data_IF_119690093829
#
_entry.id   IF_119690093829
#
_cell.length_a   1.000
_cell.length_b   1.000
_cell.length_c   1.000
_cell.angle_alpha   90.00
_cell.angle_beta   90.00
_cell.angle_gamma   90.00
#
_symmetry.space_group_name_H-M   'P 1'
#
loop_
_entity.id
_entity.type
_entity.pdbx_description
1 polymer ?
#
# COMPACT_ATOMS: atom_id res chain seq x y z
N UNK A 1 -0.27 9.04 19.02
CA UNK A 1 -0.47 8.53 18.92
C UNK A 1 -0.60 8.60 18.48
N UNK A 2 -0.55 8.31 19.51
CA UNK A 2 -0.75 8.13 19.08
C UNK A 2 -0.64 8.11 19.11
N UNK A 3 -0.57 8.39 19.93
CA UNK A 3 -0.72 7.70 19.16
C UNK A 3 -0.25 8.05 18.69
N UNK A 4 -0.16 7.93 19.58
CA UNK A 4 -0.12 8.25 18.69
C UNK A 4 -0.38 7.77 18.48
N UNK A 5 0.12 8.36 19.93
CA UNK A 5 -0.39 8.43 19.72
C UNK A 5 0.47 7.50 19.65
N UNK A 6 0.18 7.20 19.88
CA UNK A 6 0.10 6.94 19.53
C UNK A 6 0.31 6.92 19.20
N UNK A 7 0.67 6.96 19.89
CA UNK A 7 0.40 6.39 19.48
C UNK A 7 0.93 6.57 19.20
N UNK A 8 0.91 7.26 19.13
CA UNK A 8 1.41 7.27 18.88
C UNK A 8 1.12 6.46 18.72
N UNK A 9 1.26 6.74 19.57
CA UNK A 9 1.28 6.55 19.38
C UNK A 9 1.23 5.91 19.07
N UNK A 10 1.48 6.43 19.89
CA UNK A 10 1.52 5.50 19.05
C UNK A 10 2.04 5.48 19.41
N UNK A 11 1.96 5.64 19.26
CA UNK A 11 2.44 5.30 19.18
C UNK A 11 2.01 5.44 19.47
N UNK A 12 2.36 5.39 20.14
CA UNK A 12 1.82 4.89 19.45
C UNK A 12 1.78 4.04 19.12
N UNK A 13 2.47 4.56 20.18
CA UNK A 13 1.76 4.07 19.36
C UNK A 13 1.67 3.46 18.95
N UNK A 14 2.26 3.60 19.38
CA UNK A 14 2.37 2.92 18.87
C UNK A 14 2.27 2.46 18.89
N UNK A 15 3.50 2.62 19.12
CA UNK A 15 2.93 2.72 18.66
C UNK A 15 2.77 1.98 18.81
N UNK A 16 2.34 2.21 20.04
CA UNK A 16 2.28 1.81 19.72
C UNK A 16 2.35 1.36 19.58
N UNK A 17 2.46 1.37 19.62
CA UNK A 17 2.16 0.95 19.48
C UNK A 17 2.43 0.28 18.75
N UNK A 18 3.16 0.25 19.66
CA UNK A 18 3.40 -0.21 19.06
C UNK A 18 3.07 -0.60 19.11
N UNK A 19 3.56 -0.59 19.78
CA UNK A 19 2.93 -0.89 19.81
C UNK A 19 2.59 -1.19 19.74
N UNK A 20 2.86 -1.06 20.35
CA UNK A 20 2.79 -1.59 19.90
C UNK A 20 2.62 -2.27 19.89
N UNK A 21 2.91 -2.36 19.60
CA UNK A 21 2.77 -3.06 19.36
C UNK A 21 3.22 -3.73 19.16
N UNK A 22 3.48 -3.60 19.27
CA UNK A 22 3.38 -4.81 19.08
C UNK A 22 2.63 -5.64 19.64
N UNK A 23 2.53 -5.45 19.43
CA UNK A 23 1.94 -6.73 19.72
C UNK A 23 1.65 -7.51 18.57
N UNK A 24 0.94 -9.05 19.36
CA UNK A 24 1.16 -9.56 18.40
C UNK A 24 -0.60 -9.25 17.76
N UNK A 25 -0.66 -9.74 16.35
CA UNK A 25 -2.13 -9.96 16.20
C UNK A 25 -2.83 -10.92 16.45
N UNK A 26 -2.41 -11.73 16.39
CA UNK A 26 -2.63 -13.30 17.24
C UNK A 26 -3.20 -13.40 18.48
N UNK A 27 -3.14 -12.73 18.69
CA UNK A 27 -3.38 -12.33 20.56
C UNK A 27 -4.67 -11.69 20.50
N UNK A 28 -5.32 -11.34 19.75
CA UNK A 28 -6.66 -11.00 19.42
C UNK A 28 -7.54 -11.59 20.56
N UNK A 29 -8.02 -11.07 21.04
CA UNK A 29 -9.31 -11.54 21.95
C UNK A 29 -10.56 -11.39 20.89
N UNK A 30 -11.21 -12.34 20.77
CA UNK A 30 -12.68 -12.36 20.26
C UNK A 30 -13.49 -11.24 21.09
N UNK A 31 -14.25 -10.41 19.93
CA UNK A 31 -14.97 -9.54 20.94
C UNK A 31 -16.49 -9.61 20.79
N UNK A 32 -16.50 -8.21 19.94
CA UNK A 32 -17.96 -8.45 19.42
C UNK A 32 -17.93 -8.03 18.13
N UNK A 33 -18.78 -8.48 16.98
CA UNK A 33 -18.66 -8.49 15.52
C UNK A 33 -18.20 -6.78 15.08
N UNK A 34 -18.81 -6.02 15.77
CA UNK A 34 -18.25 -4.78 15.26
C UNK A 34 -16.57 -4.35 15.75
N UNK A 35 -15.96 -4.68 16.92
CA UNK A 35 -14.78 -4.56 17.13
C UNK A 35 -14.21 -5.55 16.17
N UNK A 36 -14.27 -6.88 15.93
CA UNK A 36 -13.60 -7.24 15.06
C UNK A 36 -13.43 -6.60 13.72
N UNK A 37 -14.66 -6.11 12.97
CA UNK A 37 -14.58 -5.21 11.64
C UNK A 37 -13.36 -4.79 12.04
N UNK A 38 -13.42 -3.63 12.67
CA UNK A 38 -12.35 -2.40 12.87
C UNK A 38 -11.19 -2.41 12.83
N UNK A 39 -11.35 -4.07 13.86
CA UNK A 39 -9.80 -4.37 13.44
C UNK A 39 -9.31 -4.83 12.22
N UNK A 40 -9.71 -5.69 11.13
CA UNK A 40 -9.63 -5.83 10.36
C UNK A 40 -9.66 -4.68 8.87
N UNK A 41 -10.10 -3.81 9.07
CA UNK A 41 -10.18 -2.61 8.71
C UNK A 41 -8.63 -1.80 9.14
N UNK A 42 -8.30 -1.99 10.51
CA UNK A 42 -7.13 -1.41 10.29
C UNK A 42 -5.85 -2.01 10.13
N UNK A 43 -6.07 -3.68 9.80
CA UNK A 43 -4.83 -4.43 9.22
C UNK A 43 -5.09 -4.25 7.59
N UNK A 44 -6.33 -3.95 7.35
CA UNK A 44 -6.19 -3.36 5.80
C UNK A 44 -5.75 -2.18 5.64
N UNK A 45 -5.66 -0.49 6.68
CA UNK A 45 -4.64 0.15 6.56
C UNK A 45 -3.45 -0.17 6.36
N UNK A 46 -3.00 -0.74 7.77
CA UNK A 46 -1.93 -0.89 8.12
C UNK A 46 -0.58 -1.61 6.44
N UNK A 47 -1.79 -2.09 6.00
CA UNK A 47 -0.78 -2.85 4.76
C UNK A 47 -0.86 -2.04 3.87
N UNK A 48 -1.63 -1.22 3.65
CA UNK A 48 -1.45 -0.01 2.60
C UNK A 48 -0.84 0.68 2.88
N UNK A 49 -0.52 0.90 3.99
CA UNK A 49 0.83 1.96 4.96
C UNK A 49 2.01 1.04 4.34
N UNK A 50 2.04 -0.36 4.59
CA UNK A 50 3.53 -1.01 4.23
C UNK A 50 3.74 -0.57 2.54
N UNK A 51 2.87 -0.81 1.92
CA UNK A 51 2.56 -0.85 0.24
C UNK A 51 2.87 0.58 0.29
N UNK A 52 2.67 1.79 0.49
CA UNK A 52 3.03 3.40 0.03
C UNK A 52 4.88 3.30 0.28
N UNK A 53 5.27 2.81 1.80
CA UNK A 53 6.29 2.87 2.17
C UNK A 53 7.58 1.98 1.24
N UNK A 54 7.25 0.86 0.55
CA UNK A 54 8.12 0.09 0.09
C UNK A 54 7.25 -0.11 -1.86
N UNK A 55 7.15 0.97 -2.33
CA UNK A 55 6.60 0.80 -3.79
C UNK A 55 7.99 0.47 -4.62
N UNK A 56 9.08 0.72 -4.20
CA UNK A 56 10.27 -0.07 -5.14
C UNK A 56 10.70 -0.84 -5.37
N UNK A 57 10.11 -1.94 -4.59
CA UNK A 57 10.20 -3.04 -3.92
C UNK A 57 9.12 -4.59 -4.65
N UNK A 58 9.57 -5.49 -5.02
CA UNK A 58 8.86 -6.35 -4.87
C UNK A 58 7.66 -6.79 -4.42
N UNK A 59 6.23 -6.55 -4.66
CA UNK A 59 4.98 -6.24 -3.62
C UNK A 59 4.21 -7.72 -4.28
N UNK A 60 4.31 -8.62 -3.57
CA UNK A 60 3.50 -9.94 -4.51
C UNK A 60 2.59 -9.86 -2.63
N UNK A 61 1.31 -10.86 -3.22
CA UNK A 61 0.69 -10.90 -2.42
C UNK A 61 1.58 -11.79 -1.07
N UNK A 62 2.08 -12.74 -1.69
CA UNK A 62 2.74 -13.39 -0.44
C UNK A 62 3.94 -12.80 0.17
N UNK A 63 4.40 -11.65 -0.37
CA UNK A 63 5.63 -11.23 0.06
C UNK A 63 4.76 -10.40 1.05
N UNK A 64 4.11 -9.70 0.77
CA UNK A 64 3.50 -8.87 1.79
C UNK A 64 2.82 -9.59 2.64
N UNK A 65 1.80 -10.93 2.42
CA UNK A 65 1.19 -11.34 3.56
C UNK A 65 2.71 -11.95 4.42
N UNK A 66 3.39 -12.82 3.96
CA UNK A 66 4.37 -12.59 4.84
C UNK A 66 4.81 -12.25 5.92
N UNK A 67 4.68 -10.85 5.87
CA UNK A 67 5.40 -9.40 6.75
C UNK A 67 4.22 -9.10 7.52
N UNK A 68 3.15 -9.76 7.46
CA UNK A 68 2.49 -9.52 8.63
C UNK A 68 1.81 -10.75 8.77
N UNK A 69 2.54 -11.73 9.05
CA UNK A 69 2.43 -13.12 9.02
C UNK A 69 0.58 -14.37 9.12
N UNK A 70 0.74 -13.54 7.88
CA UNK A 70 -1.20 -14.04 7.31
C UNK A 70 -0.61 -14.99 6.12
N UNK A 71 -1.80 -15.91 5.90
CA UNK A 71 -1.44 -16.36 4.62
C UNK A 71 -2.11 -15.68 3.42
N UNK A 72 -1.42 -15.74 1.95
CA UNK A 72 -2.12 -14.94 0.87
C UNK A 72 -3.52 -15.15 0.70
N UNK A 73 -3.81 -16.09 0.78
CA UNK A 73 -5.23 -16.34 0.48
C UNK A 73 -5.95 -15.47 1.95
N UNK A 74 -5.73 -15.38 3.06
CA UNK A 74 -6.33 -14.46 4.09
C UNK A 74 -5.94 -12.91 3.73
N UNK A 75 -4.52 -12.31 3.19
CA UNK A 75 -5.02 -11.43 3.16
C UNK A 75 -5.51 -10.75 1.85
N UNK A 76 -5.70 -11.56 0.50
CA UNK A 76 -7.00 -11.49 -0.32
C UNK A 76 -7.73 -11.13 -0.22
N UNK A 77 -8.88 -11.92 0.57
CA UNK A 77 -9.91 -11.91 1.33
C UNK A 77 -10.27 -10.27 2.38
N UNK A 78 -9.05 -10.02 2.75
CA UNK A 78 -9.03 -8.71 3.82
C UNK A 78 -9.40 -7.60 2.59
N UNK A 79 -8.50 -7.69 1.73
CA UNK A 79 -8.30 -6.19 0.68
C UNK A 79 -9.98 -6.59 0.01
N UNK A 80 -10.05 -7.60 -0.29
CA UNK A 80 -11.65 -7.67 -1.41
C UNK A 80 -12.87 -7.17 -0.41
N UNK A 81 -12.73 -7.47 1.20
CA UNK A 81 -13.59 -6.99 1.52
C UNK A 81 -13.77 -5.93 2.37
N UNK A 82 -12.55 -5.53 2.87
CA UNK A 82 -12.24 -3.96 3.61
C UNK A 82 -12.08 -3.23 3.05
N UNK A 83 -11.48 -3.75 1.88
CA UNK A 83 -10.38 -2.18 1.23
C UNK A 83 -11.54 -2.00 0.09
N UNK A 84 -11.19 -0.93 -0.34
CA UNK A 84 -11.53 -0.18 -1.94
C UNK A 84 -11.55 -0.89 -3.10
N UNK A 85 -10.06 -1.26 -3.21
CA UNK A 85 -9.75 -2.58 -4.46
C UNK A 85 -8.99 -3.51 -4.12
N UNK A 86 -8.80 -4.84 -5.06
CA UNK A 86 -8.52 -5.86 -4.34
C UNK A 86 -7.06 -5.22 -4.45
N UNK A 87 -6.22 -6.34 -4.15
CA UNK A 87 -4.57 -6.61 -3.45
C UNK A 87 -3.89 -5.48 -4.73
N UNK A 88 -3.75 -6.39 -5.68
CA UNK A 88 -2.74 -5.79 -6.97
C UNK A 88 -3.25 -4.83 -7.49
N UNK A 89 -4.98 -4.29 -7.54
CA UNK A 89 -5.45 -3.18 -8.10
C UNK A 89 -4.74 -2.01 -6.71
N UNK A 90 -4.84 -2.09 -5.90
CA UNK A 90 -4.73 -1.49 -5.00
C UNK A 90 -2.68 -1.22 -5.42
N UNK A 91 -1.93 -1.83 -5.29
CA UNK A 91 -0.52 -1.46 -5.56
C UNK A 91 -0.62 -1.00 -6.85
N UNK A 92 -0.83 -1.10 -7.98
CA UNK A 92 -0.89 -0.54 -8.97
C UNK A 92 -1.43 0.82 -9.11
N UNK A 93 -2.83 0.92 -8.38
CA UNK A 93 -3.39 2.63 -8.08
C UNK A 93 -1.91 3.27 -7.50
N UNK A 94 -1.69 2.62 -6.56
CA UNK A 94 -0.66 3.63 -5.46
C UNK A 94 0.50 4.26 -6.19
N UNK A 95 0.85 2.87 -7.19
CA UNK A 95 1.90 3.35 -7.98
C UNK A 95 1.81 4.16 -9.33
N UNK A 96 0.75 4.39 -9.77
CA UNK A 96 0.32 5.13 -10.52
C UNK A 96 0.48 6.25 -10.24
N UNK A 97 -0.32 6.58 -9.10
CA UNK A 97 -0.51 7.97 -8.59
C UNK A 97 0.73 8.64 -7.76
N UNK A 98 1.77 7.63 -7.28
CA UNK A 98 3.34 8.24 -6.95
C UNK A 98 3.56 8.55 -8.96
N UNK A 99 3.68 8.03 -9.42
CA UNK A 99 4.05 8.41 -10.73
C UNK A 99 3.11 9.45 -11.29
N UNK A 100 2.38 9.59 -11.03
CA UNK A 100 1.93 11.13 -11.67
C UNK A 100 2.31 12.16 -11.06
N UNK A 101 2.47 12.20 -9.41
CA UNK A 101 3.33 12.79 -8.31
C UNK A 101 4.78 13.24 -9.51
N UNK A 102 5.72 12.37 -9.58
CA UNK A 102 6.52 12.54 -10.31
C UNK A 102 6.67 13.64 -11.28
N UNK A 103 6.03 12.77 -12.21
CA UNK A 103 5.69 13.52 -13.70
C UNK A 103 5.31 14.95 -13.55
N UNK A 104 4.69 15.44 -12.64
CA UNK A 104 4.67 16.65 -12.39
C UNK A 104 5.51 17.31 -11.84
N UNK A 105 6.58 16.70 -11.27
CA UNK A 105 7.44 17.70 -10.53
C UNK A 105 8.48 17.69 -11.72
N UNK A 106 8.36 17.05 -12.81
CA UNK A 106 9.01 17.28 -13.69
C UNK A 106 11.02 16.73 -13.35
N UNK A 107 11.12 16.33 -12.58
CA UNK A 107 12.43 16.14 -11.88
C UNK A 107 13.41 15.03 -12.68
N UNK A 108 12.07 13.87 -13.22
CA UNK A 108 13.00 12.49 -12.96
C UNK A 108 12.36 12.35 -14.63
N UNK A 109 13.48 11.32 -15.48
CA UNK A 109 12.64 10.87 -16.67
C UNK A 109 12.07 9.42 -16.38
N UNK A 110 10.87 9.41 -17.67
CA UNK A 110 9.78 7.94 -17.27
C UNK A 110 10.77 6.90 -17.13
N UNK A 111 12.18 6.61 -17.02
CA UNK A 111 12.80 5.14 -16.98
C UNK A 111 13.06 5.37 -15.83
N UNK A 112 13.52 6.86 -15.06
CA UNK A 112 14.17 6.65 -13.71
C UNK A 112 12.82 6.52 -12.59
N UNK A 113 11.32 7.10 -13.26
CA UNK A 113 10.27 6.81 -12.44
C UNK A 113 9.92 5.43 -12.45
N UNK A 114 10.07 4.92 -13.42
CA UNK A 114 9.65 3.18 -13.76
C UNK A 114 10.40 2.78 -12.56
N UNK A 115 11.95 3.31 -12.07
CA UNK A 115 12.67 1.94 -11.24
C UNK A 115 12.29 2.26 -10.08
N UNK A 116 12.09 3.75 -9.63
CA UNK A 116 11.70 3.55 -8.40
C UNK A 116 10.17 3.24 -7.81
N UNK A 117 9.32 3.08 -8.78
CA UNK A 117 8.08 2.39 -8.60
C UNK A 117 8.23 0.78 -8.38
N UNK A 118 9.13 0.46 -8.95
CA UNK A 118 9.29 -1.15 -9.20
C UNK A 118 8.93 -2.08 -10.12
N UNK A 119 8.92 -1.36 -11.34
CA UNK A 119 8.50 -1.54 -12.56
C UNK A 119 10.24 -2.19 -13.04
N UNK A 120 10.03 -3.17 -13.77
CA UNK A 120 11.27 -3.69 -14.76
C UNK A 120 11.76 -2.84 -15.69
N UNK A 121 10.68 -2.72 -16.42
CA UNK A 121 11.10 -1.68 -17.79
C UNK A 121 9.76 -0.53 -17.35
N UNK A 122 10.76 0.33 -18.16
CA UNK A 122 10.31 1.93 -18.54
C UNK A 122 8.90 1.31 -19.77
N UNK A 123 8.87 0.71 -20.45
CA UNK A 123 7.89 -0.30 -22.02
C UNK A 123 6.95 -0.59 -20.78
N UNK A 124 6.76 -1.61 -20.05
CA UNK A 124 5.73 -1.94 -19.28
C UNK A 124 5.21 -0.70 -18.24
N UNK A 125 5.93 -0.12 -17.75
CA UNK A 125 5.53 0.69 -16.61
C UNK A 125 4.73 2.03 -17.32
N UNK A 126 5.01 2.25 -18.66
CA UNK A 126 3.73 3.01 -19.62
C UNK A 126 2.85 2.24 -19.88
N UNK A 127 2.85 0.98 -20.65
CA UNK A 127 1.76 0.28 -21.06
C UNK A 127 0.66 0.01 -19.73
N UNK A 128 1.29 0.27 -18.43
CA UNK A 128 0.45 0.31 -17.39
C UNK A 128 0.14 1.83 -17.00
N UNK A 129 0.65 2.69 -17.00
CA UNK A 129 0.17 3.97 -16.97
C UNK A 129 -1.07 4.51 -17.63
N UNK A 130 -0.84 3.95 -18.93
CA UNK A 130 -1.60 4.21 -19.80
C UNK A 130 -2.96 3.64 -19.67
N UNK A 131 -2.79 2.41 -19.46
CA UNK A 131 -4.25 1.00 -19.15
C UNK A 131 -5.19 1.94 -18.13
N UNK A 132 -4.16 2.89 -17.05
CA UNK A 132 -4.76 3.26 -15.73
C UNK A 132 -5.11 4.50 -15.95
N UNK A 133 -4.27 5.30 -16.65
CA UNK A 133 -4.80 6.56 -16.58
C UNK A 133 -5.84 6.94 -18.03
N UNK A 134 -5.29 6.22 -19.44
CA UNK A 134 -5.99 6.67 -20.89
C UNK A 134 -4.36 7.63 -21.07
N UNK A 135 -3.80 8.06 -20.50
CA UNK A 135 -2.51 8.42 -21.46
C UNK A 135 -1.13 7.89 -21.03
N UNK A 136 0.03 8.21 -21.87
CA UNK A 136 1.22 7.68 -21.52
C UNK A 136 1.47 8.54 -20.16
N UNK A 137 2.43 7.78 -20.25
CA UNK A 137 3.52 8.88 -19.57
C UNK A 137 3.62 10.45 -19.94
N UNK A 138 4.18 10.15 -21.13
CA UNK A 138 4.96 11.42 -21.44
C UNK A 138 3.36 12.43 -21.74
N UNK A 139 2.70 12.09 -22.26
CA UNK A 139 0.94 12.87 -22.51
C UNK A 139 0.36 13.13 -21.51
N UNK A 140 0.91 12.62 -20.42
CA UNK A 140 0.62 13.13 -19.08
C UNK A 140 1.13 14.51 -18.90
N UNK A 141 2.50 14.34 -18.85
CA UNK A 141 3.60 14.96 -18.49
C UNK A 141 3.16 16.29 -19.47
N UNK A 142 3.13 16.24 -20.66
CA UNK A 142 2.69 17.37 -21.70
C UNK A 142 1.16 18.04 -21.18
N UNK A 143 0.54 17.47 -20.68
CA UNK A 143 -1.36 18.27 -20.35
C UNK A 143 -1.34 18.72 -19.10
N UNK A 144 -0.29 18.71 -18.25
CA UNK A 144 0.07 19.18 -17.02
C UNK A 144 0.21 21.21 -17.26
#
# INVERSE_FOLDING_TARGET
GSLLGLARRCRENAHLQRLLTVEQPSQFVEVNEGDATAGKMQVVAQVQEYVKNHLSEKLTLADVAAVFNFSPNYLSQLFGKYGDSGFVEYITETRIAAAKEMLEQGDLKVYEIAEKLGYESAFYFSKVFKKVTGLSPREYQQSI
#
